data_IF_810530301543
#
_entry.id   IF_810530301543
#
_cell.length_a   1.000
_cell.length_b   1.000
_cell.length_c   1.000
_cell.angle_alpha   90.00
_cell.angle_beta   90.00
_cell.angle_gamma   90.00
#
_symmetry.space_group_name_H-M   'P 1'
#
loop_
_entity.id
_entity.type
_entity.pdbx_description
1 polymer ?
#
# COMPACT_ATOMS: atom_id res chain seq x y z
N UNK A 1 6.62 18.80 4.34
CA UNK A 1 8.09 19.17 3.27
C UNK A 1 8.39 20.68 3.19
N UNK A 2 9.29 20.51 4.33
CA UNK A 2 9.92 21.90 4.66
C UNK A 2 11.74 21.77 4.18
N UNK A 3 11.93 21.61 3.50
CA UNK A 3 13.58 21.43 3.05
C UNK A 3 14.20 22.77 3.25
N UNK A 4 15.77 23.39 3.57
CA UNK A 4 16.09 24.53 3.54
C UNK A 4 16.52 24.55 2.37
N UNK A 5 16.04 23.37 1.36
CA UNK A 5 16.99 23.12 0.18
C UNK A 5 15.44 23.95 -0.94
N UNK A 6 15.95 24.77 -1.63
CA UNK A 6 14.81 24.99 -2.94
C UNK A 6 14.08 23.61 -3.78
N UNK A 7 13.07 23.85 -4.19
CA UNK A 7 12.72 22.78 -5.08
C UNK A 7 13.48 22.16 -6.24
N UNK A 8 13.82 23.51 -6.57
CA UNK A 8 15.08 23.25 -7.82
C UNK A 8 16.09 22.50 -7.48
N UNK A 9 16.63 22.67 -6.36
CA UNK A 9 18.23 22.19 -5.52
C UNK A 9 17.64 20.55 -5.97
N UNK A 10 16.13 20.44 -4.62
CA UNK A 10 15.91 18.92 -4.47
C UNK A 10 15.91 17.96 -5.95
N UNK A 11 15.32 18.76 -6.82
CA UNK A 11 14.81 18.53 -8.28
C UNK A 11 16.43 17.97 -8.64
N UNK A 12 17.40 18.57 -8.86
CA UNK A 12 18.78 18.46 -9.56
C UNK A 12 19.31 17.38 -8.68
N UNK A 13 19.16 17.16 -7.24
CA UNK A 13 19.89 16.24 -6.84
C UNK A 13 19.21 14.93 -7.04
N UNK A 14 18.13 14.72 -7.20
CA UNK A 14 17.58 13.78 -7.37
C UNK A 14 18.25 13.14 -8.96
N UNK A 15 18.12 14.24 -9.99
CA UNK A 15 18.80 14.38 -11.45
C UNK A 15 19.99 13.46 -11.24
N UNK A 16 21.12 14.13 -10.41
CA UNK A 16 22.27 14.00 -10.09
C UNK A 16 22.69 12.27 -10.01
N UNK A 17 21.78 12.07 -9.05
CA UNK A 17 21.89 10.68 -8.93
C UNK A 17 21.38 9.65 -9.26
N UNK A 18 20.30 9.93 -10.13
CA UNK A 18 19.79 8.95 -10.98
C UNK A 18 20.78 9.11 -12.68
N UNK A 19 21.01 9.97 -12.86
CA UNK A 19 22.09 10.13 -13.98
C UNK A 19 23.79 9.36 -14.03
N UNK A 20 23.97 9.19 -12.28
CA UNK A 20 25.17 8.88 -11.96
C UNK A 20 25.21 7.41 -12.15
N UNK A 21 24.21 6.92 -11.55
CA UNK A 21 23.87 5.39 -11.77
C UNK A 21 23.49 4.83 -12.78
N UNK A 22 22.60 5.65 -14.06
CA UNK A 22 22.74 5.49 -15.47
C UNK A 22 24.15 5.21 -16.49
N UNK A 23 25.21 5.62 -16.00
CA UNK A 23 26.32 5.99 -16.53
C UNK A 23 27.03 4.87 -15.77
N UNK A 24 26.36 4.05 -14.87
CA UNK A 24 27.49 3.08 -14.00
C UNK A 24 26.77 1.57 -14.63
N UNK A 25 25.16 1.60 -14.95
CA UNK A 25 24.53 0.54 -15.28
C UNK A 25 24.55 -0.07 -16.73
N UNK A 26 26.38 -0.79 -16.27
CA UNK A 26 26.38 -1.65 -18.05
C UNK A 26 25.91 -2.90 -17.55
N UNK A 27 24.94 -3.28 -17.13
CA UNK A 27 24.52 -4.14 -16.52
C UNK A 27 22.94 -4.34 -16.78
N UNK A 28 22.26 -5.16 -17.84
CA UNK A 28 20.92 -5.36 -18.24
C UNK A 28 19.93 -5.54 -16.76
N UNK A 29 20.25 -5.71 -15.52
CA UNK A 29 19.19 -5.97 -14.46
C UNK A 29 18.23 -5.11 -14.55
N UNK A 30 16.73 -5.11 -14.49
CA UNK A 30 15.58 -4.03 -14.23
C UNK A 30 15.81 -3.68 -12.86
N UNK A 31 16.68 -3.94 -12.14
CA UNK A 31 17.07 -3.31 -11.18
C UNK A 31 18.03 -1.81 -11.40
N UNK A 32 19.02 -2.23 -12.25
CA UNK A 32 19.65 -1.09 -12.97
C UNK A 32 18.90 0.07 -13.49
N UNK A 33 18.31 -0.63 -13.97
CA UNK A 33 17.52 0.73 -14.79
C UNK A 33 16.03 1.03 -14.22
N UNK A 34 15.45 0.51 -12.87
CA UNK A 34 15.31 1.38 -11.79
C UNK A 34 15.79 2.27 -11.31
N UNK A 35 17.05 2.21 -11.06
CA UNK A 35 18.32 3.12 -10.68
C UNK A 35 18.53 3.94 -11.26
N UNK A 36 18.63 4.05 -12.77
CA UNK A 36 18.80 5.10 -13.57
C UNK A 36 17.53 6.15 -13.73
N UNK A 37 16.67 5.71 -12.90
CA UNK A 37 15.06 6.99 -13.66
C UNK A 37 15.45 7.64 -11.99
N UNK A 38 14.99 9.03 -12.41
CA UNK A 38 14.66 10.00 -11.79
C UNK A 38 13.58 9.86 -10.68
N UNK A 39 12.42 9.18 -11.05
CA UNK A 39 11.13 8.37 -9.99
C UNK A 39 11.73 7.25 -8.98
N UNK A 40 12.65 6.98 -9.03
CA UNK A 40 13.40 6.05 -8.06
C UNK A 40 13.57 6.66 -6.66
N UNK A 41 14.20 7.68 -6.72
CA UNK A 41 15.10 8.86 -5.95
C UNK A 41 13.73 9.63 -5.34
N UNK A 42 12.97 10.04 -6.04
CA UNK A 42 11.62 10.80 -5.03
C UNK A 42 10.72 10.11 -4.84
N UNK A 43 10.08 8.89 -5.53
CA UNK A 43 8.58 7.45 -4.77
C UNK A 43 9.42 6.97 -4.08
N UNK A 44 10.54 6.05 -4.51
CA UNK A 44 11.19 4.48 -4.08
C UNK A 44 11.98 4.34 -3.27
N UNK A 45 12.77 3.04 -2.94
CA UNK A 45 13.71 3.04 -2.27
C UNK A 45 14.91 3.83 -2.62
N UNK A 46 15.69 4.92 -3.63
CA UNK A 46 16.07 5.64 -3.85
C UNK A 46 15.93 7.29 -2.76
N UNK A 47 14.93 7.23 -2.28
CA UNK A 47 14.12 8.44 -1.68
C UNK A 47 15.29 8.78 -0.28
N UNK A 48 15.87 7.45 0.48
CA UNK A 48 16.66 7.48 1.93
C UNK A 48 18.39 8.55 1.06
N UNK A 49 18.49 7.85 -0.05
CA UNK A 49 19.72 8.78 -0.86
C UNK A 49 19.83 9.69 -1.25
N UNK A 50 18.22 10.20 -1.47
CA UNK A 50 18.08 11.62 -1.81
C UNK A 50 18.20 12.70 -0.29
N UNK A 51 17.19 12.13 0.15
CA UNK A 51 17.14 12.57 1.89
C UNK A 51 18.51 12.97 2.35
N UNK A 52 19.43 11.78 2.31
CA UNK A 52 19.91 12.28 2.70
C UNK A 52 21.14 13.58 2.46
N UNK A 53 21.37 13.33 0.71
CA UNK A 53 22.29 14.10 0.12
C UNK A 53 21.47 15.80 0.26
N UNK A 54 20.14 16.00 0.46
CA UNK A 54 18.67 17.45 0.83
C UNK A 54 19.65 17.76 2.30
N UNK A 55 19.46 16.77 3.09
CA UNK A 55 19.88 16.93 4.88
C UNK A 55 18.76 15.94 5.56
N UNK A 56 18.87 15.75 6.39
CA UNK A 56 17.98 14.76 7.15
C UNK A 56 17.01 15.52 7.69
N UNK A 57 15.82 15.60 8.06
CA UNK A 57 14.40 15.74 8.69
C UNK A 57 14.80 14.91 9.87
N UNK A 58 14.15 15.23 11.63
CA UNK A 58 14.84 14.64 12.88
C UNK A 58 14.25 13.46 12.69
N UNK A 59 15.19 12.43 13.52
CA UNK A 59 15.94 11.36 13.86
C UNK A 59 15.00 10.32 14.22
N UNK A 60 14.13 10.65 14.60
CA UNK A 60 12.66 10.08 15.35
C UNK A 60 11.94 8.94 14.55
N UNK A 61 10.75 10.12 13.69
CA UNK A 61 10.39 9.79 12.77
C UNK A 61 11.55 8.77 11.54
N UNK A 62 11.95 9.28 10.87
CA UNK A 62 12.89 8.42 10.28
C UNK A 62 12.89 7.21 10.40
N UNK A 63 13.70 7.16 11.59
CA UNK A 63 13.87 5.39 12.26
C UNK A 63 12.75 4.99 12.81
N UNK A 64 11.61 5.27 12.92
CA UNK A 64 10.36 4.60 12.91
C UNK A 64 9.69 4.20 11.64
N UNK A 65 9.76 5.08 10.84
CA UNK A 65 9.79 4.65 9.15
C UNK A 65 9.90 3.62 8.95
N UNK A 66 11.61 4.03 8.95
CA UNK A 66 12.98 2.96 8.37
C UNK A 66 12.12 1.53 8.98
N UNK A 67 12.12 1.55 10.32
CA UNK A 67 12.05 -0.02 11.08
C UNK A 67 10.34 -1.09 10.84
N UNK A 68 9.21 0.35 10.09
CA UNK A 68 7.78 0.20 10.02
C UNK A 68 8.13 -0.60 8.18
N UNK A 69 8.96 -0.19 7.44
CA UNK A 69 9.28 -0.41 6.15
C UNK A 69 10.00 -1.80 6.07
N UNK A 70 10.94 -2.00 6.78
CA UNK A 70 11.58 -3.01 6.99
C UNK A 70 11.00 -4.22 7.66
N UNK A 71 9.88 -3.99 8.16
CA UNK A 71 9.30 -5.50 8.72
C UNK A 71 7.97 -4.92 9.32
N UNK A 72 7.16 -4.97 8.75
CA UNK A 72 5.74 -4.24 8.62
C UNK A 72 4.99 -5.26 9.66
N UNK A 73 4.63 -6.08 9.40
CA UNK A 73 4.54 -7.31 10.54
C UNK A 73 4.68 -7.55 11.59
N UNK A 74 6.24 -7.43 12.02
CA UNK A 74 6.72 -7.54 13.26
C UNK A 74 6.73 -6.62 13.73
N UNK A 75 6.25 -4.86 13.30
CA UNK A 75 6.22 -3.71 13.87
C UNK A 75 4.56 -3.75 14.24
N UNK A 76 3.76 -4.15 13.62
CA UNK A 76 2.00 -4.09 14.03
C UNK A 76 2.26 -5.16 15.20
N UNK A 77 2.29 -6.58 14.95
CA UNK A 77 2.57 -7.66 16.10
C UNK A 77 2.76 -7.10 17.33
N UNK A 78 4.62 -6.60 17.51
CA UNK A 78 4.94 -6.20 18.47
C UNK A 78 4.34 -5.19 19.15
N UNK A 79 3.60 -4.02 18.34
CA UNK A 79 2.81 -2.93 19.18
C UNK A 79 1.58 -3.60 19.58
N UNK A 80 0.96 -4.65 19.47
CA UNK A 80 -0.60 -5.14 19.40
C UNK A 80 -0.18 -5.82 20.62
N UNK A 81 0.80 -6.36 20.43
CA UNK A 81 1.25 -7.43 21.74
C UNK A 81 1.63 -6.45 23.11
N UNK A 82 2.61 -5.78 22.46
CA UNK A 82 3.05 -4.53 23.78
C UNK A 82 1.75 -3.80 24.52
N UNK A 83 0.23 -3.43 23.67
CA UNK A 83 -0.19 -2.65 23.83
C UNK A 83 -1.34 -3.41 24.91
N UNK A 84 -1.45 -4.84 23.94
CA UNK A 84 -2.18 -5.82 25.03
C UNK A 84 -1.70 -6.37 26.38
N UNK A 85 -0.69 -6.50 26.40
CA UNK A 85 0.22 -6.72 27.77
C UNK A 85 0.37 -5.37 28.71
N UNK A 86 0.40 -4.18 28.23
CA UNK A 86 0.17 -3.12 28.98
C UNK A 86 -1.13 -2.71 29.15
N UNK A 87 -2.34 -3.53 28.88
CA UNK A 87 -3.88 -3.36 29.38
C UNK A 87 -4.17 -4.35 30.18
N UNK A 88 -4.29 -5.80 30.12
CA UNK A 88 -4.25 -6.90 30.08
C UNK A 88 -3.61 -7.22 31.77
N UNK A 89 -2.67 -7.19 31.94
CA UNK A 89 -1.13 -7.47 32.98
C UNK A 89 -2.02 -6.45 34.21
N UNK A 90 -2.45 -5.21 33.98
CA UNK A 90 -2.54 -4.70 35.83
C UNK A 90 -4.02 -5.40 35.93
N UNK A 91 -4.87 -5.46 34.87
CA UNK A 91 -6.56 -5.97 35.25
C UNK A 91 -6.33 -7.64 35.84
N UNK A 92 -5.29 -8.36 35.11
CA UNK A 92 -5.28 -10.18 35.66
C UNK A 92 -4.35 -9.81 37.09
N UNK A 93 -3.57 -9.29 36.96
CA UNK A 93 -3.06 -9.08 38.70
C UNK A 93 -3.80 -8.17 39.75
N UNK A 94 -4.37 -7.25 39.67
CA UNK A 94 -5.73 -7.20 40.78
C UNK A 94 -6.37 -8.61 40.70
N UNK A 95 -6.89 -8.85 39.44
CA UNK A 95 -7.78 -10.28 39.92
C UNK A 95 -6.98 -11.74 40.74
N UNK A 96 -5.54 -11.70 40.67
CA UNK A 96 -4.64 -12.46 41.62
C UNK A 96 -5.09 -12.09 42.71
N UNK A 97 -4.82 -10.77 43.09
CA UNK A 97 -4.60 -9.74 44.40
C UNK A 97 -5.81 -9.70 45.36
N UNK A 98 -7.19 -10.09 44.67
CA UNK A 98 -7.98 -10.40 45.25
C UNK A 98 -8.58 -11.78 45.39
N UNK A 99 -7.63 -12.85 45.61
CA UNK A 99 -7.40 -13.99 45.67
C UNK A 99 -8.12 -15.27 45.12
N UNK A 100 -8.39 -14.35 44.27
CA UNK A 100 -8.69 -15.39 42.77
C UNK A 100 -7.68 -16.60 41.98
N UNK A 101 -7.62 -17.40 42.76
CA UNK A 101 -6.83 -18.79 41.74
C UNK A 101 -7.61 -19.68 41.37
N UNK A 102 -6.66 -20.51 40.44
CA UNK A 102 -7.02 -21.20 40.17
C UNK A 102 -8.56 -21.56 38.54
N UNK A 103 -9.12 -22.33 38.55
CA UNK A 103 -10.31 -22.09 37.45
C UNK A 103 -11.33 -20.57 37.46
N UNK A 104 -11.31 -20.33 38.84
CA UNK A 104 -11.95 -18.92 38.50
C UNK A 104 -11.05 -17.90 38.03
N UNK A 105 -9.92 -18.39 38.18
CA UNK A 105 -8.88 -16.90 37.82
C UNK A 105 -9.03 -16.82 36.17
N UNK A 106 -8.72 -18.10 35.54
CA UNK A 106 -8.87 -18.53 34.41
C UNK A 106 -10.25 -18.17 33.51
N UNK A 107 -11.62 -18.33 33.83
CA UNK A 107 -12.44 -17.97 33.54
C UNK A 107 -12.65 -16.18 33.41
N UNK A 108 -12.02 -15.76 34.34
CA UNK A 108 -11.90 -14.27 34.16
C UNK A 108 -10.72 -13.71 33.00
N UNK A 109 -9.80 -14.03 33.27
CA UNK A 109 -8.47 -14.05 32.42
C UNK A 109 -8.68 -14.22 30.80
N UNK A 110 -10.04 -14.80 30.80
CA UNK A 110 -10.04 -15.10 29.22
C UNK A 110 -10.97 -13.81 28.42
N UNK A 111 -12.09 -13.59 28.94
CA UNK A 111 -12.71 -12.11 28.82
C UNK A 111 -11.90 -10.96 29.18
N UNK A 112 -10.97 -11.09 30.12
CA UNK A 112 -10.27 -9.61 30.10
C UNK A 112 -9.31 -9.62 28.94
N UNK A 113 -8.51 -10.61 28.28
CA UNK A 113 -7.31 -11.02 27.47
C UNK A 113 -8.33 -10.69 26.07
N UNK A 114 -9.79 -11.34 25.95
CA UNK A 114 -10.30 -10.62 24.73
C UNK A 114 -10.29 -9.36 24.66
N UNK A 115 -10.93 -8.62 25.83
CA UNK A 115 -11.27 -6.94 25.60
C UNK A 115 -9.91 -6.26 25.28
N UNK A 116 -9.20 -6.66 25.85
CA UNK A 116 -8.31 -5.77 25.88
C UNK A 116 -7.44 -5.77 24.66
N UNK A 117 -7.50 -7.17 23.94
CA UNK A 117 -6.81 -7.20 22.41
C UNK A 117 -7.74 -6.75 21.67
N UNK A 118 -8.98 -6.26 21.65
CA UNK A 118 -9.90 -5.27 20.98
C UNK A 118 -9.42 -4.15 20.45
N UNK A 119 -9.48 -3.68 22.01
CA UNK A 119 -8.76 -2.38 22.61
C UNK A 119 -7.35 -2.12 21.96
N UNK A 120 -6.64 -2.82 21.82
CA UNK A 120 -5.19 -2.84 21.53
C UNK A 120 -4.96 -3.04 19.81
N UNK A 121 -5.60 -3.58 18.97
CA UNK A 121 -6.41 -3.88 17.79
C UNK A 121 -6.56 -2.70 17.53
N UNK A 122 -7.56 -2.20 18.06
CA UNK A 122 -8.26 -0.70 17.73
C UNK A 122 -7.33 0.60 18.00
N UNK A 123 -6.59 0.76 18.93
CA UNK A 123 -5.46 2.17 18.98
C UNK A 123 -4.94 1.43 18.25
N UNK A 124 -4.06 0.38 17.51
CA UNK A 124 -2.90 0.71 16.83
C UNK A 124 -3.42 0.28 15.39
N UNK A 125 -4.49 0.13 15.09
CA UNK A 125 -5.02 0.53 13.60
C UNK A 125 -5.35 1.93 13.23
N UNK A 126 -5.70 2.40 14.58
CA UNK A 126 -6.16 4.01 14.32
C UNK A 126 -4.71 4.89 14.88
N UNK A 127 -3.49 4.16 15.43
CA UNK A 127 -2.15 4.85 15.64
C UNK A 127 -1.66 4.75 14.06
N UNK A 128 -1.61 3.97 13.43
CA UNK A 128 -1.28 3.33 12.36
C UNK A 128 -1.71 4.10 11.28
N UNK A 129 -3.12 4.92 10.83
CA UNK A 129 -3.76 5.97 10.26
C UNK A 129 -3.40 6.97 10.50
N UNK A 130 -3.01 7.50 11.47
CA UNK A 130 -2.61 8.55 12.25
C UNK A 130 -1.05 8.40 11.09
N UNK A 131 -0.13 7.54 11.43
CA UNK A 131 1.13 7.46 11.37
C UNK A 131 1.68 6.85 9.94
N UNK A 132 0.59 6.73 9.02
CA UNK A 132 0.83 6.00 8.04
C UNK A 132 0.58 7.19 7.15
N UNK A 133 1.46 7.77 6.95
CA UNK A 133 1.00 9.37 5.65
C UNK A 133 0.62 8.58 4.20
N UNK A 134 -0.75 8.81 3.77
CA UNK A 134 -1.26 9.16 2.82
C UNK A 134 0.05 9.22 1.27
N UNK A 135 0.47 7.89 0.81
CA UNK A 135 1.03 8.29 -0.10
C UNK A 135 0.22 8.86 -1.60
N UNK A 136 0.61 10.37 -1.65
CA UNK A 136 -0.08 10.88 -3.47
C UNK A 136 0.60 9.98 -4.19
N UNK A 137 -0.21 9.25 -5.05
CA UNK A 137 -0.19 8.80 -6.02
C UNK A 137 0.45 10.12 -7.14
N UNK A 138 2.03 9.99 -8.11
CA UNK A 138 1.97 10.94 -9.43
C UNK A 138 0.97 11.16 -10.08
N UNK A 139 0.28 12.55 -10.54
CA UNK A 139 -0.15 12.23 -11.65
C UNK A 139 0.22 12.44 -13.02
N UNK A 140 0.00 12.04 -14.00
CA UNK A 140 0.62 13.00 -15.28
C UNK A 140 -0.32 14.11 -15.74
N UNK A 141 0.22 15.20 -16.14
CA UNK A 141 -0.94 16.35 -16.28
C UNK A 141 -1.12 15.83 -17.74
N UNK A 142 -2.24 15.17 -18.09
CA UNK A 142 -3.35 15.05 -19.95
C UNK A 142 -4.57 15.83 -19.16
N UNK A 143 -4.24 17.22 -18.64
CA UNK A 143 -5.63 18.32 -18.59
C UNK A 143 -5.91 18.37 -19.58
N UNK A 144 -5.09 18.55 -21.09
CA UNK A 144 -5.75 18.87 -22.69
C UNK A 144 -5.82 17.67 -23.49
N UNK A 145 -6.01 16.30 -22.66
CA UNK A 145 -6.05 15.37 -23.77
C UNK A 145 -4.73 14.73 -23.61
N UNK A 146 -4.95 13.25 -24.07
CA UNK A 146 -3.52 12.42 -24.75
C UNK A 146 -2.92 12.77 -26.22
N UNK A 147 -1.61 12.89 -26.19
CA UNK A 147 -0.89 12.84 -27.17
C UNK A 147 -0.99 11.20 -28.06
N UNK A 148 -0.79 11.57 -29.41
CA UNK A 148 -0.67 10.47 -29.98
C UNK A 148 0.06 9.01 -29.54
N UNK A 149 1.50 10.12 -28.96
CA UNK A 149 2.69 8.95 -28.71
C UNK A 149 1.73 8.17 -27.55
N UNK A 150 1.01 8.61 -26.80
CA UNK A 150 0.84 7.72 -25.23
C UNK A 150 -0.74 6.98 -25.34
N UNK A 151 -0.99 6.69 -26.66
CA UNK A 151 -2.20 5.99 -26.66
C UNK A 151 -2.33 5.26 -25.91
N UNK A 152 -3.54 4.99 -25.14
CA UNK A 152 -3.86 4.54 -23.90
C UNK A 152 -5.33 3.70 -23.93
N UNK A 153 -5.07 2.01 -23.55
CA UNK A 153 -6.31 1.31 -23.73
C UNK A 153 -6.54 1.29 -21.95
N UNK A 154 -7.74 1.49 -21.28
CA UNK A 154 -7.91 0.62 -20.09
C UNK A 154 -9.19 -0.51 -20.37
N UNK A 155 -8.22 -1.30 -19.58
CA UNK A 155 -8.71 -2.78 -19.85
C UNK A 155 -9.38 -3.05 -18.40
N UNK A 156 -10.52 -3.64 -18.21
CA UNK A 156 -11.47 -3.66 -17.07
C UNK A 156 -12.13 -5.32 -16.73
N UNK A 157 -11.00 -5.65 -15.97
CA UNK A 157 -11.32 -7.36 -15.92
C UNK A 157 -12.82 -7.33 -15.32
N UNK A 158 -13.64 -8.72 -15.88
CA UNK A 158 -14.52 -8.58 -15.03
C UNK A 158 -14.65 -10.51 -15.70
N UNK A 159 -15.59 -11.06 -14.66
CA UNK A 159 -16.15 -12.74 -14.76
C UNK A 159 -17.81 -12.27 -15.77
N UNK A 160 -18.22 -13.27 -16.49
CA UNK A 160 -19.53 -13.64 -17.01
C UNK A 160 -20.00 -14.36 -16.42
N UNK A 161 -20.74 -14.20 -15.10
CA UNK A 161 -21.55 -14.89 -14.55
C UNK A 161 -23.23 -15.28 -15.56
N UNK A 162 -23.86 -14.42 -15.80
CA UNK A 162 -24.69 -14.44 -16.84
C UNK A 162 -25.26 -13.40 -17.76
N UNK A 163 -25.97 -13.96 -18.38
CA UNK A 163 -26.06 -13.02 -19.68
C UNK A 163 -26.58 -11.62 -19.76
N UNK A 164 -26.98 -11.13 -18.24
CA UNK A 164 -27.45 -10.60 -18.07
C UNK A 164 -26.68 -8.95 -17.41
N UNK A 165 -25.02 -9.36 -16.93
CA UNK A 165 -23.74 -8.95 -16.39
C UNK A 165 -23.70 -8.31 -17.71
N UNK A 166 -23.52 -9.31 -19.05
CA UNK A 166 -23.35 -8.32 -20.29
C UNK A 166 -23.36 -7.46 -20.76
N UNK A 167 -25.04 -7.14 -20.22
CA UNK A 167 -25.42 -5.63 -20.77
C UNK A 167 -24.83 -4.93 -19.68
N UNK A 168 -24.62 -5.33 -18.38
CA UNK A 168 -24.25 -4.31 -17.20
C UNK A 168 -23.27 -4.30 -17.85
N UNK A 169 -22.35 -5.17 -17.95
CA UNK A 169 -20.59 -4.50 -18.72
C UNK A 169 -20.72 -3.71 -19.65
N UNK A 170 -21.45 -3.89 -20.51
CA UNK A 170 -21.36 -2.85 -21.98
C UNK A 170 -22.18 -1.26 -21.69
N UNK A 171 -23.19 -1.42 -21.26
CA UNK A 171 -23.28 -0.18 -20.43
C UNK A 171 -22.86 0.84 -19.49
N UNK A 172 -21.59 0.02 -18.33
CA UNK A 172 -20.88 0.35 -17.38
C UNK A 172 -19.44 0.75 -18.97
N UNK A 173 -19.16 0.39 -19.56
CA UNK A 173 -18.11 0.93 -20.54
C UNK A 173 -18.58 1.70 -21.34
N UNK A 174 -19.76 1.69 -22.10
CA UNK A 174 -19.98 3.42 -22.92
C UNK A 174 -20.56 4.27 -21.77
N UNK A 175 -20.71 4.34 -20.24
CA UNK A 175 -20.29 5.12 -19.64
C UNK A 175 -18.99 6.05 -19.34
N UNK A 176 -18.47 4.71 -18.87
CA UNK A 176 -16.97 5.23 -18.82
C UNK A 176 -16.25 5.95 -20.19
N UNK A 177 -16.74 5.38 -21.24
CA UNK A 177 -16.21 5.83 -23.33
C UNK A 177 -16.71 7.62 -22.68
N UNK A 178 -17.81 7.44 -22.21
CA UNK A 178 -18.91 8.58 -22.60
C UNK A 178 -18.37 10.16 -21.54
N UNK A 179 -17.90 9.48 -20.73
CA UNK A 179 -17.52 10.18 -19.22
C UNK A 179 -15.74 10.76 -19.75
N UNK A 180 -15.18 9.95 -20.57
CA UNK A 180 -13.82 10.57 -20.53
C UNK A 180 -13.30 10.46 -22.24
N UNK A 181 -14.04 11.16 -22.97
CA UNK A 181 -14.03 11.08 -24.41
C UNK A 181 -12.69 11.75 -24.88
N UNK A 182 -12.05 11.12 -24.81
CA UNK A 182 -10.62 11.29 -25.62
C UNK A 182 -10.01 10.62 -26.99
N UNK A 183 -9.68 10.93 -28.13
CA UNK A 183 -9.57 10.08 -29.18
C UNK A 183 -8.68 9.14 -29.21
N UNK A 184 -7.26 9.18 -28.49
CA UNK A 184 -6.34 8.33 -27.99
C UNK A 184 -6.95 7.42 -27.08
N UNK A 185 -7.92 7.17 -26.03
CA UNK A 185 -8.17 6.21 -24.77
C UNK A 185 -9.13 5.48 -25.22
N UNK A 186 -9.06 4.32 -25.10
CA UNK A 186 -9.28 3.48 -25.39
C UNK A 186 -10.25 2.73 -24.37
N UNK A 187 -10.99 1.50 -24.43
CA UNK A 187 -11.54 0.79 -23.29
C UNK A 187 -12.17 -0.72 -23.78
N UNK A 188 -11.87 -1.67 -22.96
CA UNK A 188 -12.04 -2.95 -23.26
C UNK A 188 -12.05 -3.47 -21.92
N UNK A 189 -12.77 -4.76 -22.44
CA UNK A 189 -13.54 -6.18 -20.82
C UNK A 189 -12.58 -6.97 -21.50
N UNK A 190 -11.98 -7.10 -20.21
CA UNK A 190 -11.15 -8.44 -20.36
C UNK A 190 -11.97 -9.47 -19.57
N UNK A 191 -12.49 -10.12 -19.84
CA UNK A 191 -13.38 -11.33 -19.45
C UNK A 191 -13.35 -12.59 -19.53
N UNK A 192 -13.82 -13.28 -18.43
CA UNK A 192 -13.45 -15.04 -18.24
C UNK A 192 -14.89 -15.82 -17.66
N UNK A 193 -15.27 -16.79 -18.10
CA UNK A 193 -16.14 -17.36 -17.36
C UNK A 193 -15.84 -18.23 -16.00
N UNK A 194 -16.95 -18.06 -15.38
CA UNK A 194 -16.75 -18.69 -13.77
C UNK A 194 -16.53 -20.75 -13.96
N UNK A 195 -15.21 -20.68 -13.09
CA UNK A 195 -15.08 -22.02 -13.14
C UNK A 195 -15.66 -23.22 -13.25
N UNK A 196 -15.81 -24.44 -13.75
CA UNK A 196 -16.49 -25.15 -13.70
C UNK A 196 -16.58 -26.27 -12.46
N UNK A 197 -17.86 -26.71 -12.19
CA UNK A 197 -17.53 -27.63 -10.91
C UNK A 197 -16.80 -28.64 -10.99
N UNK A 198 -16.57 -29.58 -11.92
CA UNK A 198 -15.65 -30.05 -12.28
C UNK A 198 -14.56 -30.42 -13.74
N UNK A 199 -14.10 -31.53 -13.84
CA UNK A 199 -12.88 -30.56 -14.80
C UNK A 199 -13.58 -31.25 -16.32
N UNK A 200 -14.53 -32.10 -16.11
CA UNK A 200 -15.05 -32.26 -17.10
C UNK A 200 -17.13 -32.25 -17.39
N UNK A 201 -17.73 -32.08 -18.00
CA UNK A 201 -18.80 -31.75 -17.89
C UNK A 201 -19.78 -32.73 -19.37
N UNK A 202 -20.98 -32.77 -19.18
CA UNK A 202 -21.80 -33.48 -20.03
C UNK A 202 -21.75 -32.40 -21.59
N UNK A 203 -21.69 -31.05 -20.99
CA UNK A 203 -21.45 -29.94 -21.95
C UNK A 203 -20.51 -30.05 -22.95
N UNK A 204 -19.06 -30.46 -22.95
CA UNK A 204 -17.81 -30.70 -22.77
C UNK A 204 -17.42 -31.84 -24.37
N UNK A 205 -18.60 -32.73 -24.44
CA UNK A 205 -18.42 -33.71 -25.27
C UNK A 205 -19.04 -33.73 -26.76
#
# INVERSE_FOLDING_TARGET
KHSTRSEREVARAAIELASGRAQSAAHDSAQAAAQGHVGYYLVDRGLAALEQRVGPRGPAIKILRDLARRAPLTVYLGSTVLLLALLAQPLLRAVLRNGMEGWAWAAIAVPVVLISSQLAISLVNWLMSIVVMPRMLPRMDYSRGLPPAVRTLVVVPAMLTCAQDVGALADALEVRFLANRDPHLHFALLTDFVDAPSEVLDADA
#
